data_IF_588849875077
#
_entry.id   IF_588849875077
#
_cell.length_a   1.000
_cell.length_b   1.000
_cell.length_c   1.000
_cell.angle_alpha   90.00
_cell.angle_beta   90.00
_cell.angle_gamma   90.00
#
_symmetry.space_group_name_H-M   'P 1'
#
loop_
_entity.id
_entity.type
_entity.pdbx_description
1 polymer ?
#
# COMPACT_ATOMS: atom_id res chain seq x y z
N UNK A 1 37.87 8.17 67.45
CA UNK A 1 36.90 7.14 68.41
C UNK A 1 36.10 6.37 67.59
N UNK A 2 35.82 4.84 67.25
CA UNK A 2 35.25 3.56 66.97
C UNK A 2 34.62 4.09 65.97
N UNK A 3 34.87 3.07 64.62
CA UNK A 3 34.54 1.86 64.35
C UNK A 3 33.15 1.75 63.80
N UNK A 4 32.56 1.70 62.70
CA UNK A 4 32.08 0.19 62.22
C UNK A 4 32.02 0.23 60.62
N UNK A 5 32.83 -0.61 59.91
CA UNK A 5 33.62 -1.35 58.93
C UNK A 5 32.06 -2.22 58.64
N UNK A 6 31.09 -2.71 57.99
CA UNK A 6 30.88 -3.40 57.18
C UNK A 6 29.94 -2.69 56.02
N UNK A 7 29.97 -3.04 54.73
CA UNK A 7 29.32 -3.49 53.48
C UNK A 7 28.27 -2.92 53.42
N UNK A 8 28.05 -2.34 52.14
CA UNK A 8 26.93 -2.12 51.06
C UNK A 8 28.46 -2.04 49.57
N UNK A 9 28.98 -3.93 49.41
CA UNK A 9 28.91 -4.05 47.67
C UNK A 9 27.75 -4.75 47.16
N UNK A 10 26.53 -4.19 46.75
CA UNK A 10 25.82 -5.15 46.19
C UNK A 10 26.22 -5.60 44.89
N UNK A 11 27.18 -6.63 45.16
CA UNK A 11 27.44 -7.84 43.50
C UNK A 11 26.42 -8.72 43.33
N UNK A 12 26.21 -8.47 42.37
CA UNK A 12 25.01 -9.32 41.96
C UNK A 12 25.74 -10.48 41.09
N UNK A 13 26.25 -11.13 42.14
CA UNK A 13 26.69 -12.68 40.53
C UNK A 13 26.03 -13.59 40.90
N UNK A 14 25.93 -13.65 39.31
CA UNK A 14 24.79 -15.07 38.40
C UNK A 14 26.31 -15.74 38.43
N UNK A 15 25.59 -16.75 39.00
CA UNK A 15 26.49 -17.73 38.57
C UNK A 15 25.78 -18.95 37.64
N UNK A 16 26.64 -19.44 36.52
CA UNK A 16 26.25 -20.71 35.39
C UNK A 16 25.48 -21.91 36.07
N UNK A 17 24.57 -22.58 36.00
CA UNK A 17 24.15 -23.73 35.18
C UNK A 17 22.95 -23.97 34.23
N UNK A 18 22.69 -24.08 33.61
CA UNK A 18 21.78 -25.01 32.32
C UNK A 18 21.12 -23.78 31.34
N UNK A 19 21.35 -23.79 30.13
CA UNK A 19 20.49 -22.74 28.91
C UNK A 19 19.58 -22.47 28.93
N UNK A 20 19.02 -22.37 30.63
CA UNK A 20 17.26 -21.82 30.59
C UNK A 20 17.47 -20.68 30.80
N UNK A 21 17.54 -19.42 30.03
CA UNK A 21 17.63 -18.19 29.78
C UNK A 21 17.74 -17.14 31.02
N UNK A 22 18.53 -16.26 30.89
CA UNK A 22 18.54 -14.90 31.28
C UNK A 22 17.15 -13.99 32.01
N UNK A 23 16.64 -14.44 30.53
CA UNK A 23 14.93 -14.11 31.04
C UNK A 23 14.09 -14.76 31.79
N UNK A 24 14.30 -15.84 32.09
CA UNK A 24 13.42 -16.24 32.72
C UNK A 24 13.94 -16.19 34.45
N UNK A 25 15.72 -15.86 34.44
CA UNK A 25 16.03 -15.56 35.68
C UNK A 25 15.18 -14.06 36.56
N UNK A 26 15.15 -13.29 35.03
CA UNK A 26 14.56 -11.60 35.28
C UNK A 26 12.89 -11.97 35.66
N UNK A 27 12.70 -12.70 35.33
CA UNK A 27 10.86 -13.06 35.03
C UNK A 27 10.65 -13.48 36.36
N UNK A 28 11.52 -14.10 37.17
CA UNK A 28 11.55 -14.72 38.34
C UNK A 28 11.76 -13.98 39.28
N UNK A 29 12.36 -12.78 39.27
CA UNK A 29 13.38 -11.83 39.89
C UNK A 29 11.87 -10.88 40.32
N UNK A 30 11.62 -10.60 41.75
CA UNK A 30 10.30 -10.22 42.20
C UNK A 30 11.27 -8.35 42.27
N UNK A 31 12.18 -8.09 42.32
CA UNK A 31 13.00 -6.97 43.23
C UNK A 31 12.96 -5.98 41.26
N UNK A 32 12.88 -6.48 40.42
CA UNK A 32 13.16 -5.98 38.67
C UNK A 32 11.73 -5.79 38.26
N UNK A 33 11.47 -3.93 38.31
CA UNK A 33 10.31 -3.41 37.70
C UNK A 33 9.98 -3.96 36.17
N UNK A 34 8.89 -4.75 36.21
CA UNK A 34 8.57 -5.12 34.65
C UNK A 34 7.32 -4.29 34.24
N UNK A 35 7.26 -3.80 32.53
CA UNK A 35 6.41 -2.96 31.78
C UNK A 35 5.57 -3.90 30.80
N UNK A 36 4.43 -4.29 30.40
CA UNK A 36 4.06 -4.80 29.14
C UNK A 36 3.62 -3.73 28.65
N UNK A 37 4.11 -3.83 27.07
CA UNK A 37 3.74 -2.94 26.22
C UNK A 37 3.03 -3.80 24.99
N UNK A 38 1.89 -4.21 25.31
CA UNK A 38 1.32 -4.55 24.24
C UNK A 38 2.11 -6.47 23.67
N UNK A 39 2.63 -6.19 22.52
CA UNK A 39 3.91 -7.20 22.31
C UNK A 39 5.06 -7.37 22.75
N UNK A 40 5.51 -5.74 23.44
CA UNK A 40 6.63 -5.74 24.12
C UNK A 40 7.16 -5.89 25.34
N UNK A 41 7.87 -6.34 26.04
CA UNK A 41 8.08 -6.27 27.67
C UNK A 41 9.46 -5.71 27.68
N UNK A 42 9.11 -4.33 28.92
CA UNK A 42 10.62 -3.65 29.55
C UNK A 42 10.96 -4.12 30.79
N UNK A 43 12.18 -4.55 31.16
CA UNK A 43 12.70 -4.50 32.15
C UNK A 43 13.49 -3.66 32.61
N UNK A 44 13.56 -3.24 34.17
CA UNK A 44 13.83 -2.36 34.40
C UNK A 44 14.59 -2.78 35.70
N UNK A 45 16.30 -2.52 35.00
CA UNK A 45 17.83 -3.14 36.01
C UNK A 45 18.13 -1.60 36.89
N UNK A 46 17.96 -1.72 37.44
CA UNK A 46 18.45 -0.46 38.65
C UNK A 46 19.85 -1.01 39.18
N UNK A 47 21.00 -0.67 38.29
CA UNK A 47 22.41 -0.59 39.34
C UNK A 47 23.43 0.30 38.64
N UNK A 48 24.83 1.24 39.64
CA UNK A 48 25.59 1.69 39.00
C UNK A 48 26.28 0.63 38.13
N UNK A 49 26.54 -0.46 38.41
CA UNK A 49 27.04 -1.26 37.57
C UNK A 49 26.44 -2.78 37.55
N UNK A 50 26.03 -2.63 36.13
CA UNK A 50 25.05 -3.90 35.82
C UNK A 50 25.89 -4.93 34.55
N UNK A 51 25.94 -6.25 35.20
CA UNK A 51 26.76 -6.87 34.64
C UNK A 51 26.05 -8.20 33.73
N UNK A 52 26.48 -7.76 32.56
CA UNK A 52 25.61 -8.80 31.31
C UNK A 52 26.61 -9.83 31.11
N UNK A 53 25.78 -11.31 31.67
CA UNK A 53 26.56 -12.48 31.85
C UNK A 53 26.27 -13.58 30.60
N UNK A 54 26.62 -13.90 29.99
CA UNK A 54 26.38 -14.59 28.57
C UNK A 54 24.93 -14.53 28.10
N UNK A 55 24.56 -13.42 27.54
CA UNK A 55 23.02 -13.07 27.47
C UNK A 55 23.34 -12.39 25.91
N UNK A 56 21.95 -13.29 25.15
CA UNK A 56 21.64 -12.21 24.19
C UNK A 56 20.56 -11.72 24.29
N UNK A 57 20.06 -10.43 24.36
CA UNK A 57 19.39 -9.57 24.37
C UNK A 57 18.43 -8.81 23.05
N UNK A 58 17.40 -9.85 22.99
CA UNK A 58 16.33 -9.38 21.30
C UNK A 58 15.71 -8.11 21.50
N UNK A 59 15.89 -7.07 21.09
CA UNK A 59 15.53 -5.47 21.48
C UNK A 59 16.41 -4.80 21.23
N UNK A 60 15.70 -3.57 22.32
CA UNK A 60 16.76 -2.21 22.60
C UNK A 60 17.28 -2.49 23.79
N UNK A 61 18.13 -1.23 24.27
CA UNK A 61 18.63 -1.34 25.39
C UNK A 61 19.03 -0.14 26.07
N UNK A 62 18.59 0.19 27.37
CA UNK A 62 19.48 1.93 27.59
C UNK A 62 19.40 1.50 28.70
N UNK A 63 20.99 2.18 28.45
CA UNK A 63 22.07 2.54 29.64
C UNK A 63 21.64 4.19 30.14
N UNK A 64 21.24 3.99 31.41
CA UNK A 64 21.20 5.43 32.02
C UNK A 64 22.20 5.74 33.34
N UNK A 65 23.16 6.28 32.83
CA UNK A 65 23.75 6.84 33.95
C UNK A 65 24.17 5.77 34.82
N UNK A 66 24.54 4.19 34.35
CA UNK A 66 25.42 3.83 34.76
C UNK A 66 26.54 2.62 33.95
N UNK A 67 27.27 1.75 34.79
CA UNK A 67 28.04 1.22 34.20
C UNK A 67 27.80 -0.45 33.68
N UNK A 68 27.92 -0.37 32.26
CA UNK A 68 27.52 -2.14 31.50
C UNK A 68 28.49 -2.45 31.53
N UNK A 69 28.56 -3.98 32.17
CA UNK A 69 29.76 -5.02 31.91
C UNK A 69 29.44 -6.03 31.44
N UNK A 70 30.43 -6.97 30.25
CA UNK A 70 29.87 -7.89 29.62
C UNK A 70 31.00 -9.16 30.62
N UNK A 71 29.98 -9.88 30.77
CA UNK A 71 31.11 -11.21 31.18
C UNK A 71 30.52 -12.59 30.11
N UNK A 72 31.49 -13.23 29.51
CA UNK A 72 31.45 -13.94 28.36
C UNK A 72 30.58 -13.25 27.08
N UNK A 73 30.23 -13.99 26.60
CA UNK A 73 29.15 -13.96 25.41
C UNK A 73 28.21 -13.30 25.08
N UNK A 74 28.27 -11.39 25.23
CA UNK A 74 27.15 -10.94 24.80
C UNK A 74 27.02 -10.47 23.70
N UNK A 75 25.19 -10.09 23.21
CA UNK A 75 24.66 -9.18 22.00
C UNK A 75 23.19 -9.04 22.43
N UNK A 76 23.14 -7.84 21.73
CA UNK A 76 22.15 -6.93 21.70
C UNK A 76 21.46 -6.73 19.79
N UNK A 77 20.32 -7.13 20.12
CA UNK A 77 20.08 -7.67 18.74
C UNK A 77 19.29 -6.38 17.57
N UNK A 78 19.05 -5.28 18.29
CA UNK A 78 18.11 -4.11 18.00
C UNK A 78 19.21 -2.29 17.60
N UNK A 79 19.39 -2.16 19.14
CA UNK A 79 20.30 -1.18 19.37
C UNK A 79 20.35 -0.99 21.06
N UNK A 80 21.99 0.12 20.95
CA UNK A 80 21.92 0.08 22.44
C UNK A 80 21.86 1.87 22.79
N UNK A 81 21.35 2.17 23.51
CA UNK A 81 21.22 4.14 23.49
C UNK A 81 21.64 4.12 25.46
N UNK A 82 22.96 5.30 25.68
CA UNK A 82 23.62 5.46 26.40
C UNK A 82 23.62 6.75 27.02
N UNK A 83 23.15 7.50 28.25
CA UNK A 83 23.40 8.62 28.35
C UNK A 83 24.91 8.83 28.80
N UNK A 84 25.05 10.37 28.37
CA UNK A 84 26.55 10.70 28.65
C UNK A 84 27.36 10.19 29.45
N UNK A 85 26.73 10.03 30.71
CA UNK A 85 27.59 9.59 31.90
C UNK A 85 27.79 8.08 32.22
N UNK A 86 26.78 7.25 31.10
CA UNK A 86 26.89 5.58 30.95
C UNK A 86 28.17 5.15 30.43
N UNK A 87 28.69 4.01 31.23
CA UNK A 87 30.24 3.31 30.78
C UNK A 87 29.54 2.18 30.12
N UNK A 88 30.36 1.75 28.92
CA UNK A 88 29.87 0.76 28.36
C UNK A 88 30.94 -0.40 28.24
N UNK A 89 30.96 -1.25 28.48
CA UNK A 89 31.65 -1.97 27.54
C UNK A 89 32.27 -2.34 26.48
N UNK A 90 33.33 -2.31 25.67
CA UNK A 90 33.80 -2.49 24.59
C UNK A 90 33.70 -3.21 23.54
N UNK A 91 33.28 -4.70 24.00
CA UNK A 91 32.10 -5.64 23.64
C UNK A 91 31.41 -5.34 23.26
N UNK A 92 30.60 -4.61 23.25
CA UNK A 92 29.16 -3.60 23.08
C UNK A 92 29.18 -2.59 22.18
N UNK A 93 30.25 -1.82 22.01
CA UNK A 93 30.89 -1.14 20.94
C UNK A 93 31.31 -1.38 19.61
N UNK A 94 31.90 -2.50 19.60
CA UNK A 94 32.73 -3.27 18.62
C UNK A 94 31.91 -4.20 17.81
N UNK A 95 30.69 -4.52 18.16
CA UNK A 95 29.54 -5.49 17.43
C UNK A 95 28.98 -5.12 16.74
N UNK A 96 28.12 -3.78 17.00
CA UNK A 96 26.63 -3.37 16.63
C UNK A 96 27.17 -2.15 15.86
N UNK A 97 25.84 -1.18 15.25
CA UNK A 97 26.30 0.37 14.86
C UNK A 97 26.91 1.09 16.40
N UNK A 98 27.58 1.98 16.30
CA UNK A 98 27.80 2.89 17.37
C UNK A 98 26.61 3.45 18.54
N UNK A 99 26.79 3.11 20.01
CA UNK A 99 25.83 3.51 20.61
C UNK A 99 25.10 4.83 20.40
N UNK A 100 23.99 5.18 20.40
CA UNK A 100 22.56 6.38 19.94
C UNK A 100 23.71 6.60 21.42
N UNK A 101 23.70 8.35 21.70
CA UNK A 101 23.64 8.93 23.01
C UNK A 101 22.57 9.17 23.10
N UNK A 102 21.84 8.92 24.37
CA UNK A 102 20.81 8.53 24.62
C UNK A 102 20.41 10.44 25.70
N UNK A 103 19.41 11.00 25.11
CA UNK A 103 19.35 12.16 25.63
C UNK A 103 17.41 12.81 26.24
N UNK A 104 17.07 13.01 27.42
CA UNK A 104 16.16 13.35 27.63
C UNK A 104 15.06 13.93 26.69
N UNK A 105 15.66 15.22 26.82
CA UNK A 105 15.30 15.63 25.39
C UNK A 105 14.76 15.72 24.34
N UNK A 106 15.94 14.84 23.53
CA UNK A 106 15.27 14.69 22.07
C UNK A 106 14.63 13.35 21.61
N UNK A 107 14.90 12.62 22.88
CA UNK A 107 14.43 10.54 23.03
C UNK A 107 13.13 11.24 23.51
N UNK A 108 12.28 11.75 24.47
CA UNK A 108 11.75 11.53 25.44
C UNK A 108 10.42 13.19 25.52
N UNK A 109 11.23 14.48 25.86
CA UNK A 109 10.35 15.48 25.82
C UNK A 109 9.52 16.07 24.60
N UNK A 110 10.46 15.96 23.32
CA UNK A 110 9.95 16.19 22.11
C UNK A 110 8.91 15.29 21.30
N UNK A 111 9.28 14.06 21.64
CA UNK A 111 8.54 13.03 21.16
C UNK A 111 7.05 13.47 22.15
N UNK A 112 7.11 13.24 23.16
CA UNK A 112 5.89 13.60 24.09
C UNK A 112 5.39 15.12 23.54
N UNK A 113 5.92 15.74 23.23
CA UNK A 113 5.22 17.42 22.72
C UNK A 113 4.45 17.11 21.79
N UNK A 114 5.28 16.42 20.59
CA UNK A 114 4.40 16.23 19.05
C UNK A 114 3.69 15.42 19.30
N UNK A 115 3.24 14.38 20.03
CA UNK A 115 2.14 13.19 20.09
C UNK A 115 0.92 13.76 20.50
N UNK A 116 0.80 14.93 21.27
CA UNK A 116 -0.50 15.16 21.87
C UNK A 116 -1.26 16.16 20.53
N UNK A 117 -1.26 16.85 19.64
CA UNK A 117 -1.02 16.79 18.88
C UNK A 117 -1.68 15.68 17.51
N UNK A 118 -0.37 14.77 17.23
CA UNK A 118 -0.96 14.12 16.23
C UNK A 118 -1.97 13.18 16.60
N UNK A 119 -2.25 12.11 18.26
CA UNK A 119 -3.00 11.75 18.58
C UNK A 119 -4.61 12.66 18.01
N UNK A 120 -4.09 13.80 18.37
CA UNK A 120 -5.65 14.43 18.19
C UNK A 120 -6.23 14.47 16.51
N UNK A 121 -4.92 14.78 15.89
CA UNK A 121 -5.46 14.89 14.48
C UNK A 121 -5.71 13.38 14.21
N UNK A 122 -5.37 12.30 14.71
CA UNK A 122 -5.85 10.89 14.80
C UNK A 122 -7.24 10.77 14.44
N UNK A 123 -7.32 11.21 16.18
CA UNK A 123 -8.59 10.70 16.57
C UNK A 123 -9.89 11.48 15.82
N UNK A 124 -9.39 12.94 14.88
CA UNK A 124 -10.26 13.57 14.29
C UNK A 124 -10.64 13.44 12.66
N UNK A 125 -9.30 12.27 12.59
CA UNK A 125 -9.34 11.73 11.12
C UNK A 125 -10.29 10.58 11.13
N UNK A 126 -9.98 9.72 11.94
CA UNK A 126 -10.85 8.65 12.42
C UNK A 126 -12.71 9.29 12.14
N UNK A 127 -12.66 9.80 12.56
CA UNK A 127 -13.85 10.53 12.98
C UNK A 127 -14.50 11.26 11.44
N UNK A 128 -13.84 11.42 10.18
CA UNK A 128 -13.61 12.09 9.25
C UNK A 128 -14.00 13.67 9.29
N UNK A 129 -13.55 14.07 10.57
CA UNK A 129 -13.51 15.78 10.95
C UNK A 129 -12.64 16.35 10.51
N UNK A 130 -12.06 16.02 9.28
CA UNK A 130 -11.24 16.82 8.75
C UNK A 130 -10.68 18.22 9.20
N UNK A 131 -11.74 19.09 9.07
CA UNK A 131 -11.56 20.14 9.56
C UNK A 131 -10.86 20.41 10.74
N UNK A 132 -11.62 19.69 11.60
CA UNK A 132 -11.12 19.86 13.17
C UNK A 132 -9.18 19.39 13.18
N UNK A 133 -8.91 18.32 12.31
CA UNK A 133 -7.23 17.68 12.34
C UNK A 133 -6.53 18.51 12.14
N UNK A 134 -6.79 19.66 10.59
CA UNK A 134 -5.70 20.64 10.54
C UNK A 134 -5.43 21.47 11.38
N UNK A 135 -6.46 22.11 12.40
CA UNK A 135 -5.45 23.44 13.52
C UNK A 135 -4.43 22.34 14.46
N UNK A 136 -4.70 21.00 14.76
CA UNK A 136 -3.88 20.23 15.74
C UNK A 136 -2.33 19.84 14.47
N UNK A 137 -2.45 19.97 13.61
CA UNK A 137 -1.27 19.42 12.22
C UNK A 137 -0.74 21.09 12.19
N UNK A 138 -1.53 21.53 11.89
CA UNK A 138 -0.55 22.88 11.72
C UNK A 138 0.13 23.49 13.30
N UNK A 139 -0.61 23.08 14.62
CA UNK A 139 0.05 22.95 15.76
C UNK A 139 1.42 22.57 15.70
N UNK A 140 1.29 20.96 15.30
CA UNK A 140 2.16 20.49 15.06
C UNK A 140 3.13 20.63 14.66
N UNK A 141 3.24 20.93 13.17
CA UNK A 141 3.64 21.53 12.17
C UNK A 141 4.73 23.32 13.01
N UNK A 142 4.12 23.68 13.38
CA UNK A 142 4.83 25.07 13.89
C UNK A 142 5.89 24.62 15.15
N UNK A 143 5.68 23.59 15.78
CA UNK A 143 6.18 22.98 17.20
C UNK A 143 7.50 22.60 16.22
N UNK A 144 7.85 21.67 15.38
CA UNK A 144 8.34 20.93 14.49
C UNK A 144 9.38 22.28 14.32
N UNK A 145 8.96 23.09 13.67
CA UNK A 145 9.50 24.36 12.91
C UNK A 145 10.26 25.16 13.91
N UNK A 146 9.61 25.14 14.95
CA UNK A 146 10.52 25.69 16.65
C UNK A 146 11.47 25.03 17.59
N UNK A 147 11.32 23.72 17.10
CA UNK A 147 12.09 22.94 17.76
C UNK A 147 13.38 22.73 16.92
N UNK A 148 13.32 22.24 15.73
CA UNK A 148 14.21 21.85 14.71
C UNK A 148 14.33 22.91 13.39
N UNK A 149 13.75 24.08 13.11
CA UNK A 149 14.01 24.82 11.99
C UNK A 149 13.23 24.20 10.76
N UNK A 150 13.18 25.05 9.34
CA UNK A 150 12.25 24.49 8.66
C UNK A 150 12.72 23.32 7.61
N UNK A 151 13.93 22.46 7.54
CA UNK A 151 15.15 21.92 7.07
C UNK A 151 15.09 20.31 7.50
N UNK A 152 13.80 20.37 8.96
CA UNK A 152 14.24 18.73 9.70
C UNK A 152 13.64 18.18 9.23
N UNK A 153 13.68 16.56 9.01
CA UNK A 153 12.98 15.41 8.79
C UNK A 153 10.88 15.55 9.08
N UNK A 154 10.90 16.00 10.73
CA UNK A 154 10.07 16.09 11.17
C UNK A 154 9.07 17.30 10.59
N UNK A 155 9.48 18.65 10.40
CA UNK A 155 8.80 19.19 9.25
C UNK A 155 7.87 18.59 8.03
N UNK A 156 9.24 18.17 7.35
CA UNK A 156 9.17 16.82 6.24
C UNK A 156 7.39 16.34 6.36
N UNK A 157 7.32 15.56 7.62
CA UNK A 157 6.18 14.52 8.37
C UNK A 157 5.21 15.19 8.27
N UNK A 158 5.37 16.31 8.61
CA UNK A 158 4.50 17.41 9.35
C UNK A 158 3.38 17.97 8.31
N UNK A 159 4.00 18.62 6.95
CA UNK A 159 3.70 18.99 5.62
C UNK A 159 3.23 17.77 5.09
N UNK A 160 3.50 16.25 5.30
CA UNK A 160 2.96 15.28 4.29
C UNK A 160 1.21 15.03 5.24
N UNK A 161 1.62 15.17 6.43
CA UNK A 161 0.16 14.70 7.53
C UNK A 161 -0.88 16.22 7.02
N UNK A 162 -0.52 17.20 7.23
CA UNK A 162 -1.27 18.54 6.11
C UNK A 162 -1.74 18.27 5.20
N UNK A 163 -0.79 17.57 4.13
CA UNK A 163 -1.61 17.49 3.08
C UNK A 163 -2.07 16.30 2.94
N UNK A 164 -2.09 15.25 3.76
CA UNK A 164 -3.44 14.09 3.67
C UNK A 164 -4.72 15.07 4.05
N UNK A 165 -4.46 15.49 5.42
CA UNK A 165 -5.75 16.21 6.14
C UNK A 165 -6.09 17.20 4.97
N UNK A 166 -5.56 18.04 4.11
CA UNK A 166 -6.20 18.96 3.13
C UNK A 166 -6.96 18.24 2.16
N UNK A 167 -6.28 17.07 1.46
CA UNK A 167 -6.94 16.36 0.39
C UNK A 167 -8.30 15.30 0.70
N UNK A 168 -7.88 15.01 2.36
CA UNK A 168 -9.47 14.35 2.58
C UNK A 168 -10.84 15.61 2.84
N UNK A 169 -10.39 16.65 3.35
CA UNK A 169 -11.07 18.08 3.37
C UNK A 169 -11.07 18.54 1.99
N UNK A 170 -11.07 17.89 0.89
CA UNK A 170 -11.47 18.50 -0.28
C UNK A 170 -10.38 20.20 -0.60
N UNK A 171 -9.31 20.55 0.10
CA UNK A 171 -8.72 22.00 0.04
C UNK A 171 -6.98 21.49 -0.89
N UNK A 172 -7.82 20.78 -2.61
CA UNK A 172 -6.74 20.12 -2.91
C UNK A 172 -5.63 21.04 -3.22
N UNK A 173 -5.95 22.36 -3.20
CA UNK A 173 -4.14 23.55 -3.65
C UNK A 173 -3.39 23.39 -2.57
N UNK A 174 -4.07 23.42 -1.35
CA UNK A 174 -3.67 23.19 -0.24
C UNK A 174 -2.39 22.40 0.06
N UNK A 175 -3.35 20.73 -0.38
CA UNK A 175 -2.68 19.39 -0.27
C UNK A 175 -1.27 19.48 -1.07
N UNK A 176 -1.65 19.77 -2.48
CA UNK A 176 -0.42 19.95 -3.65
C UNK A 176 0.52 20.41 -2.71
N UNK A 177 0.28 21.97 -2.47
CA UNK A 177 1.20 22.67 -1.66
C UNK A 177 1.73 22.17 -0.51
N UNK A 178 1.39 21.42 0.50
CA UNK A 178 2.03 20.71 1.53
C UNK A 178 2.91 19.56 1.59
N UNK A 179 1.89 18.45 -0.18
CA UNK A 179 2.97 17.48 -0.30
C UNK A 179 4.13 18.23 -1.11
N UNK A 180 4.42 19.25 -2.11
CA UNK A 180 5.28 19.31 -2.37
C UNK A 180 6.61 20.28 -1.52
N UNK A 181 6.15 20.71 -0.61
CA UNK A 181 7.53 21.29 0.31
C UNK A 181 7.62 19.88 1.79
N UNK A 182 7.02 19.05 0.90
CA UNK A 182 7.71 17.62 2.55
C UNK A 182 8.39 16.82 1.16
N UNK A 183 7.63 16.98 -0.08
CA UNK A 183 8.32 16.18 -0.86
C UNK A 183 10.12 17.33 -1.14
N UNK A 184 10.73 18.26 -1.08
CA UNK A 184 11.20 19.19 -1.14
C UNK A 184 12.21 18.72 0.18
N UNK A 185 11.71 18.77 1.04
CA UNK A 185 12.13 18.91 2.43
C UNK A 185 13.16 17.34 2.48
N UNK A 186 12.06 16.48 2.42
CA UNK A 186 12.67 14.72 2.85
C UNK A 186 13.33 14.50 1.09
N UNK A 187 13.21 14.78 0.70
CA UNK A 187 13.80 14.20 -0.73
C UNK A 187 15.85 15.24 -0.67
N UNK A 188 15.70 16.12 -0.07
CA UNK A 188 17.06 16.52 0.57
C UNK A 188 17.47 15.58 1.45
N UNK A 189 16.79 15.14 2.93
CA UNK A 189 17.18 14.63 3.92
C UNK A 189 17.38 13.38 3.62
N UNK A 190 16.31 12.44 3.00
CA UNK A 190 16.96 11.16 2.78
C UNK A 190 17.14 10.45 1.10
N UNK A 191 17.37 11.71 0.27
CA UNK A 191 17.80 11.40 -0.98
C UNK A 191 16.24 10.72 -1.88
N UNK A 192 16.27 11.33 -3.05
CA UNK A 192 15.29 10.60 -4.34
C UNK A 192 14.78 9.32 -4.40
N UNK A 193 15.94 8.20 -4.27
CA UNK A 193 15.18 7.31 -4.03
C UNK A 193 15.24 6.33 -3.19
N UNK A 194 14.15 6.69 -1.96
CA UNK A 194 13.47 5.88 -1.31
C UNK A 194 11.68 5.48 -0.88
N UNK A 195 11.56 4.94 -0.71
CA UNK A 195 10.21 4.39 -0.52
C UNK A 195 9.34 5.86 0.23
N UNK A 196 9.66 7.02 1.19
CA UNK A 196 8.91 7.92 1.73
C UNK A 196 9.13 8.74 0.09
N UNK A 197 9.84 9.09 -0.50
CA UNK A 197 9.36 9.69 -1.41
C UNK A 197 8.94 9.39 -2.68
N UNK A 198 8.57 7.86 -2.70
CA UNK A 198 7.75 7.30 -3.76
C UNK A 198 5.99 7.18 -3.28
N UNK A 199 6.60 7.47 -1.45
CA UNK A 199 4.95 7.66 -1.55
C UNK A 199 4.71 9.02 -1.41
N UNK A 200 5.45 10.24 -1.49
CA UNK A 200 4.54 11.29 -1.32
C UNK A 200 4.28 11.85 -3.02
N UNK A 201 4.89 11.44 -3.92
CA UNK A 201 5.22 11.27 -5.52
C UNK A 201 3.10 10.88 -5.41
N UNK A 202 2.90 9.50 -4.83
CA UNK A 202 1.91 8.81 -4.70
C UNK A 202 0.99 9.44 -4.08
N UNK A 203 0.84 9.94 -3.13
CA UNK A 203 -0.14 11.09 -2.57
C UNK A 203 -0.32 12.26 -3.02
N UNK A 204 0.52 13.04 -4.08
CA UNK A 204 0.46 13.99 -5.24
C UNK A 204 -0.15 13.62 -6.23
N UNK A 205 0.07 12.28 -5.98
CA UNK A 205 -0.66 11.40 -7.34
C UNK A 205 -2.70 11.70 -7.18
N UNK A 206 -2.62 10.53 -6.23
CA UNK A 206 -3.93 10.62 -5.44
C UNK A 206 -4.59 12.23 -5.07
N UNK A 207 -4.19 13.49 -5.00
CA UNK A 207 -4.82 14.17 -4.72
C UNK A 207 -5.35 15.03 -6.45
N UNK A 208 -4.05 15.01 -6.70
CA UNK A 208 -4.20 15.54 -9.06
C UNK A 208 -5.77 14.70 -9.31
N UNK A 209 -5.48 13.47 -8.92
CA UNK A 209 -6.79 12.36 -9.67
C UNK A 209 -8.25 13.13 -8.78
N UNK A 210 -8.16 13.49 -7.19
CA UNK A 210 -9.49 13.71 -6.78
C UNK A 210 -9.64 15.22 -7.54
N UNK A 211 -8.56 16.14 -7.81
CA UNK A 211 -9.14 17.11 -8.52
C UNK A 211 -9.32 17.15 -9.76
N UNK A 212 -9.19 15.66 -10.98
CA UNK A 212 -9.54 15.44 -11.66
C UNK A 212 -8.82 16.39 -12.56
N UNK A 213 -7.32 16.37 -12.36
CA UNK A 213 -5.82 16.31 -12.84
C UNK A 213 -5.24 15.21 -13.59
N UNK A 214 -6.21 14.29 -14.32
CA UNK A 214 -5.55 13.05 -14.14
C UNK A 214 -4.33 12.56 -14.95
N UNK A 215 -3.91 14.20 -15.92
CA UNK A 215 -2.15 14.26 -16.77
C UNK A 215 -1.48 14.33 -15.69
N UNK A 216 -1.66 15.38 -14.79
CA UNK A 216 -0.67 15.13 -13.52
C UNK A 216 -0.55 14.13 -12.32
N UNK A 217 -1.47 13.60 -12.70
CA UNK A 217 -1.42 12.15 -11.77
C UNK A 217 -0.76 10.92 -12.07
N UNK A 218 -1.42 10.84 -13.25
CA UNK A 218 -0.22 9.84 -14.01
C UNK A 218 1.81 10.14 -14.12
N UNK A 219 1.74 11.55 -13.88
CA UNK A 219 2.97 11.90 -14.04
C UNK A 219 3.68 11.77 -12.60
N UNK A 220 3.22 12.19 -11.65
CA UNK A 220 3.50 11.55 -9.99
C UNK A 220 3.07 10.38 -10.11
N UNK A 221 2.43 9.67 -10.36
CA UNK A 221 2.30 7.71 -9.79
C UNK A 221 3.37 7.46 -11.33
N UNK A 222 3.88 7.78 -11.86
CA UNK A 222 4.67 7.41 -12.80
C UNK A 222 5.91 7.63 -12.08
N UNK A 223 6.40 8.40 -11.68
CA UNK A 223 7.64 8.54 -10.74
C UNK A 223 7.51 7.81 -9.11
N UNK A 224 6.45 7.95 -8.68
CA UNK A 224 6.51 7.04 -7.49
C UNK A 224 6.53 5.41 -7.72
N UNK A 225 6.39 4.88 -9.37
CA UNK A 225 6.38 3.33 -9.90
C UNK A 225 7.98 3.43 -9.64
N UNK A 226 8.60 4.30 -10.49
CA UNK A 226 10.09 4.09 -10.54
C UNK A 226 10.68 3.85 -9.79
N UNK A 227 10.43 4.85 -8.33
CA UNK A 227 11.28 4.67 -7.48
C UNK A 227 10.94 3.35 -6.63
N UNK A 228 9.66 2.88 -6.69
CA UNK A 228 9.09 1.78 -5.76
C UNK A 228 9.98 0.20 -6.83
N UNK A 229 9.99 0.60 -7.97
CA UNK A 229 10.55 -0.69 -9.00
C UNK A 229 12.20 -0.94 -8.49
N UNK A 230 12.81 1.00 -8.52
CA UNK A 230 13.92 0.78 -8.32
C UNK A 230 14.61 -0.13 -6.69
N UNK A 231 13.93 0.15 -5.80
CA UNK A 231 14.24 -0.02 -4.56
C UNK A 231 13.34 -1.43 -3.76
N UNK A 232 12.35 -2.20 -4.50
CA UNK A 232 11.12 -2.67 -3.40
C UNK A 232 11.66 -3.98 -4.72
N UNK A 233 11.02 -5.50 -4.57
CA UNK A 233 10.91 -6.49 -4.76
C UNK A 233 9.56 -5.78 -6.29
N UNK A 234 9.46 -6.53 -7.35
CA UNK A 234 8.80 -6.34 -8.48
C UNK A 234 7.32 -7.16 -7.76
N UNK A 235 7.06 -7.83 -6.69
CA UNK A 235 6.07 -8.40 -6.09
C UNK A 235 5.48 -8.03 -4.89
N UNK A 236 6.09 -6.23 -4.85
CA UNK A 236 5.32 -5.81 -3.51
C UNK A 236 4.56 -5.03 -3.83
N UNK A 237 3.50 -4.88 -2.70
CA UNK A 237 2.16 -4.68 -2.85
C UNK A 237 2.26 -3.11 -3.39
N UNK A 238 2.77 -2.73 -2.81
CA UNK A 238 3.21 -0.86 -3.41
C UNK A 238 3.37 -0.93 -4.65
N UNK A 239 4.11 -1.67 -5.07
CA UNK A 239 4.33 -1.64 -6.63
C UNK A 239 2.81 -1.93 -7.78
N UNK A 240 1.93 -3.05 -6.82
CA UNK A 240 0.58 -3.01 -7.55
C UNK A 240 -0.52 -2.03 -7.15
N UNK A 241 -0.17 -1.40 -6.17
CA UNK A 241 -1.17 0.17 -5.12
C UNK A 241 -0.63 0.91 -7.07
N UNK A 242 1.21 1.23 -7.13
CA UNK A 242 1.47 1.99 -8.28
C UNK A 242 0.57 1.74 -9.75
N UNK A 243 0.47 0.57 -10.21
CA UNK A 243 -0.14 0.22 -11.05
C UNK A 243 -1.57 0.40 -11.27
N UNK A 244 -2.43 -0.13 -10.20
CA UNK A 244 -3.60 0.54 -9.73
C UNK A 244 -4.20 1.87 -10.24
N UNK A 245 -3.31 2.33 -9.58
CA UNK A 245 -3.37 4.13 -9.51
C UNK A 245 -3.52 4.58 -10.62
N UNK A 246 -2.00 4.20 -12.03
CA UNK A 246 -1.89 4.13 -13.18
C UNK A 246 -3.27 3.77 -13.83
N UNK A 247 -3.45 2.56 -13.81
CA UNK A 247 -4.86 1.87 -14.13
C UNK A 247 -6.17 3.16 -14.06
N UNK A 248 -6.22 3.53 -13.02
CA UNK A 248 -7.76 4.66 -12.79
C UNK A 248 -7.33 5.46 -13.40
N UNK A 249 -5.92 6.35 -13.30
CA UNK A 249 -6.10 7.74 -13.93
C UNK A 249 -5.87 7.43 -15.87
N UNK A 250 -5.39 6.26 -16.20
CA UNK A 250 -5.61 6.23 -17.93
C UNK A 250 -7.21 6.12 -17.75
N UNK A 251 -7.56 5.08 -17.01
CA UNK A 251 -9.46 5.00 -17.68
C UNK A 251 -10.08 6.48 -17.72
N UNK A 252 -9.53 7.02 -16.59
CA UNK A 252 -10.23 8.90 -16.66
C UNK A 252 -10.09 9.51 -17.81
N UNK A 253 -8.83 9.72 -18.74
CA UNK A 253 -8.09 9.89 -19.45
C UNK A 253 -8.97 9.01 -20.42
N UNK A 254 -9.94 8.43 -20.64
CA UNK A 254 -10.67 7.27 -21.98
C UNK A 254 -9.12 6.56 -22.75
N UNK A 255 -8.06 6.15 -21.75
CA UNK A 255 -6.89 5.54 -22.30
C UNK A 255 -6.90 4.02 -22.02
N UNK A 256 -8.33 3.71 -22.73
CA UNK A 256 -8.97 1.90 -22.03
C UNK A 256 -7.70 1.01 -21.99
N UNK A 257 -7.18 1.17 -23.35
CA UNK A 257 -5.84 -0.03 -23.54
C UNK A 257 -4.86 -0.01 -22.17
N UNK A 258 -4.25 1.14 -21.98
CA UNK A 258 -3.37 1.41 -21.16
C UNK A 258 -3.97 1.03 -19.62
N UNK A 259 -5.14 1.17 -19.58
CA UNK A 259 -5.82 1.01 -18.03
C UNK A 259 -6.33 -0.78 -18.42
N UNK A 260 -6.36 -1.62 -18.75
CA UNK A 260 -6.31 -2.84 -18.88
C UNK A 260 -4.67 -3.13 -18.66
N UNK A 261 -4.25 -2.73 -19.44
CA UNK A 261 -2.40 -3.25 -18.98
C UNK A 261 -2.30 -2.80 -17.55
N UNK A 262 -2.27 -2.03 -17.18
CA UNK A 262 -1.92 -1.59 -15.93
C UNK A 262 -2.74 -1.98 -14.43
N UNK A 263 -4.15 -2.55 -14.55
CA UNK A 263 -4.74 -3.01 -13.97
C UNK A 263 -3.95 -4.65 -14.19
N UNK A 264 -3.67 -5.15 -15.46
CA UNK A 264 -3.68 -6.61 -15.47
C UNK A 264 -2.33 -6.53 -14.89
N UNK A 265 -1.11 -5.81 -14.70
CA UNK A 265 -0.06 -5.91 -14.23
C UNK A 265 -0.20 -6.00 -12.42
N UNK A 266 -1.03 -5.20 -12.07
CA UNK A 266 -1.74 -5.13 -10.71
C UNK A 266 -2.36 -5.84 -9.96
N UNK A 267 -3.49 -6.65 -10.40
CA UNK A 267 -3.63 -8.06 -10.66
C UNK A 267 -2.83 -9.32 -10.81
N UNK A 268 -1.49 -9.26 -11.03
CA UNK A 268 -0.82 -10.13 -11.13
C UNK A 268 -0.15 -10.29 -9.58
N UNK A 269 0.38 -9.15 -9.95
CA UNK A 269 0.97 -9.01 -8.65
C UNK A 269 0.26 -9.24 -7.31
N UNK A 270 -0.91 -8.64 -7.16
CA UNK A 270 -1.71 -8.85 -5.89
C UNK A 270 -2.20 -10.09 -6.24
N UNK A 271 -2.16 -11.12 -7.09
CA UNK A 271 -2.41 -12.61 -6.51
C UNK A 271 -1.34 -13.27 -6.40
N UNK A 272 0.02 -13.21 -6.90
CA UNK A 272 1.10 -13.55 -6.05
C UNK A 272 1.34 -13.28 -4.59
N UNK A 273 1.12 -11.96 -3.92
CA UNK A 273 1.27 -11.80 -2.78
C UNK A 273 -0.15 -12.58 -2.00
N UNK A 274 -1.24 -12.25 -2.28
CA UNK A 274 -2.32 -12.65 -1.44
C UNK A 274 -3.42 -13.96 -1.92
N UNK A 275 -2.62 -14.57 -2.87
CA UNK A 275 -3.61 -15.45 -3.77
C UNK A 275 -4.87 -15.19 -4.22
N UNK A 276 -5.62 -16.00 -4.27
CA UNK A 276 -6.50 -16.00 -5.48
C UNK A 276 -8.27 -15.52 -4.51
N UNK A 277 -8.26 -15.62 -3.21
CA UNK A 277 -9.48 -14.81 -2.53
C UNK A 277 -9.04 -14.04 -1.29
N UNK A 278 -9.01 -12.61 -2.35
CA UNK A 278 -8.44 -11.41 -1.43
C UNK A 278 -9.51 -10.21 -2.03
N UNK A 279 -9.64 -9.68 -1.06
CA UNK A 279 -10.35 -8.36 -1.70
C UNK A 279 -9.79 -7.64 -2.61
N UNK A 280 -8.54 -7.36 -2.45
CA UNK A 280 -7.54 -6.37 -3.40
C UNK A 280 -7.81 -7.12 -4.37
N UNK A 281 -7.78 -8.72 -4.78
CA UNK A 281 -8.21 -9.49 -6.47
C UNK A 281 -9.57 -9.25 -6.57
N UNK A 282 -10.38 -9.23 -5.79
CA UNK A 282 -11.54 -8.91 -5.97
C UNK A 282 -11.78 -7.58 -7.06
N UNK A 283 -11.39 -6.67 -6.19
CA UNK A 283 -10.82 -4.85 -6.67
C UNK A 283 -10.51 -5.27 -7.89
N UNK A 284 -9.13 -5.55 -8.07
CA UNK A 284 -8.61 -5.64 -9.36
C UNK A 284 -9.12 -6.52 -10.29
N UNK A 285 -10.26 -7.43 -10.44
CA UNK A 285 -10.99 -8.16 -11.21
C UNK A 285 -11.75 -6.94 -11.52
N UNK A 286 -12.61 -5.81 -10.80
CA UNK A 286 -13.76 -5.36 -10.91
C UNK A 286 -13.17 -4.54 -11.62
N UNK A 287 -11.77 -3.32 -11.44
CA UNK A 287 -11.16 -2.33 -12.16
C UNK A 287 -10.79 -3.14 -13.84
N UNK A 288 -10.62 -4.03 -14.01
CA UNK A 288 -10.32 -4.87 -14.91
C UNK A 288 -11.49 -4.63 -15.96
N UNK A 289 -12.42 -5.49 -15.42
CA UNK A 289 -13.89 -5.93 -15.91
C UNK A 289 -14.65 -3.99 -16.46
N UNK A 290 -14.23 -3.12 -15.77
CA UNK A 290 -14.88 -1.57 -15.98
C UNK A 290 -13.69 -1.34 -17.16
N UNK A 291 -12.56 -1.26 -17.50
CA UNK A 291 -12.24 -1.41 -18.35
C UNK A 291 -11.96 -1.46 -19.76
N UNK A 292 -12.51 -3.16 -19.51
CA UNK A 292 -12.68 -3.50 -20.55
C UNK A 292 -14.37 -2.90 -21.59
N UNK A 293 -14.99 -3.37 -20.28
CA UNK A 293 -16.82 -2.94 -20.60
C UNK A 293 -16.40 -1.23 -21.40
N UNK A 294 -15.66 -0.28 -20.57
CA UNK A 294 -15.62 1.08 -21.83
C UNK A 294 -15.06 1.14 -22.90
N UNK A 295 -14.34 0.13 -22.97
CA UNK A 295 -12.93 -0.35 -24.41
C UNK A 295 -14.03 -1.32 -25.33
N UNK A 296 -14.91 -1.42 -24.95
CA UNK A 296 -16.54 -2.21 -26.08
C UNK A 296 -16.07 -3.49 -25.76
N UNK A 297 -15.29 -4.03 -25.15
CA UNK A 297 -15.28 -5.91 -25.06
C UNK A 297 -15.73 -6.59 -23.90
N UNK A 298 -17.51 -6.47 -24.06
CA UNK A 298 -18.20 -7.03 -23.38
C UNK A 298 -17.93 -8.23 -22.53
N UNK A 299 -17.66 -9.13 -23.54
CA UNK A 299 -17.32 -10.54 -23.33
C UNK A 299 -16.07 -10.93 -22.13
N UNK A 300 -15.21 -10.16 -22.42
CA UNK A 300 -14.38 -10.21 -21.68
C UNK A 300 -14.26 -9.43 -19.84
N UNK A 301 -15.09 -8.00 -20.30
CA UNK A 301 -15.89 -7.77 -19.22
C UNK A 301 -16.52 -8.07 -18.12
N UNK A 302 -17.40 -9.07 -18.54
CA UNK A 302 -18.45 -10.16 -18.06
C UNK A 302 -17.39 -11.04 -17.64
N UNK A 303 -16.91 -11.87 -17.94
CA UNK A 303 -15.67 -12.99 -17.35
C UNK A 303 -15.00 -12.09 -15.96
N UNK A 304 -14.61 -10.94 -16.33
CA UNK A 304 -14.22 -10.06 -15.20
C UNK A 304 -14.94 -9.49 -14.12
N UNK A 305 -15.91 -9.28 -13.99
CA UNK A 305 -17.04 -9.06 -13.25
C UNK A 305 -17.64 -9.97 -12.57
N UNK A 306 -17.74 -11.60 -13.42
CA UNK A 306 -17.91 -13.05 -12.68
C UNK A 306 -16.67 -12.72 -11.58
N UNK A 307 -15.48 -12.81 -12.31
CA UNK A 307 -14.47 -13.48 -11.40
C UNK A 307 -14.62 -12.30 -9.91
N UNK A 308 -14.55 -10.71 -9.99
CA UNK A 308 -14.65 -10.11 -9.05
C UNK A 308 -16.13 -10.49 -8.19
N UNK A 309 -17.31 -10.56 -8.41
CA UNK A 309 -18.30 -11.41 -8.07
C UNK A 309 -18.28 -12.75 -7.11
N UNK A 310 -17.10 -13.63 -7.76
CA UNK A 310 -16.92 -14.78 -6.87
C UNK A 310 -15.99 -14.58 -5.66
N UNK A 311 -14.95 -13.62 -5.70
CA UNK A 311 -13.87 -13.28 -4.61
C UNK A 311 -14.44 -12.48 -3.65
N UNK A 312 -15.59 -11.57 -4.04
CA UNK A 312 -16.16 -10.80 -3.03
C UNK A 312 -17.27 -11.81 -2.74
N UNK A 313 -17.98 -12.45 -3.00
CA UNK A 313 -19.12 -13.25 -2.44
C UNK A 313 -18.29 -14.35 -1.29
N UNK A 314 -17.25 -14.58 -1.46
CA UNK A 314 -16.34 -15.60 -0.18
C UNK A 314 -15.51 -14.71 0.37
N UNK A 315 -15.33 -13.73 -0.14
CA UNK A 315 -14.57 -12.85 1.32
C UNK A 315 -15.56 -11.62 1.70
N UNK A 316 -16.82 -11.20 1.28
CA UNK A 316 -17.56 -9.94 1.88
C UNK A 316 -18.55 -10.30 2.20
N UNK A 317 -19.59 -11.96 1.77
CA UNK A 317 -20.48 -12.05 1.33
C UNK A 317 -21.68 -11.88 0.91
N UNK A 318 -22.60 -12.37 0.21
CA UNK A 318 -23.60 -12.36 -0.78
C UNK A 318 -24.28 -10.95 -0.93
N UNK A 319 -24.49 -10.37 0.27
CA UNK A 319 -25.41 -9.26 0.10
C UNK A 319 -24.60 -7.95 0.47
N UNK A 320 -22.91 -8.55 0.61
CA UNK A 320 -22.41 -6.89 0.53
C UNK A 320 -22.26 -5.99 -0.98
N UNK A 321 -22.13 -4.94 -0.79
CA UNK A 321 -22.59 -3.73 -2.24
C UNK A 321 -22.02 -3.97 -3.34
N UNK A 322 -20.47 -4.30 -3.03
CA UNK A 322 -19.51 -4.80 -3.80
C UNK A 322 -20.18 -5.95 -4.58
N UNK A 323 -20.23 -6.52 -3.77
CA UNK A 323 -20.58 -7.95 -4.18
C UNK A 323 -21.99 -7.90 -5.29
N UNK A 324 -23.22 -7.07 -4.64
CA UNK A 324 -24.25 -7.08 -5.09
C UNK A 324 -23.89 -6.52 -6.92
N UNK A 325 -23.46 -5.52 -6.57
CA UNK A 325 -22.88 -4.80 -8.19
C UNK A 325 -22.60 -5.39 -9.24
N UNK A 326 -21.17 -6.08 -8.85
CA UNK A 326 -20.73 -7.23 -9.80
C UNK A 326 -21.44 -8.07 -10.02
N UNK A 327 -22.52 -8.86 -9.28
CA UNK A 327 -23.29 -10.03 -9.79
C UNK A 327 -24.31 -8.95 -10.39
N UNK A 328 -25.27 -7.91 -10.43
CA UNK A 328 -25.64 -6.56 -11.37
C UNK A 328 -25.33 -6.84 -12.28
N UNK A 329 -23.68 -6.63 -12.63
CA UNK A 329 -23.08 -6.27 -14.03
C UNK A 329 -22.89 -7.62 -15.01
N UNK A 330 -22.52 -8.87 -14.37
CA UNK A 330 -22.73 -9.89 -15.40
C UNK A 330 -24.36 -10.06 -15.25
N UNK A 331 -25.24 -9.89 -14.77
CA UNK A 331 -26.40 -10.08 -15.22
C UNK A 331 -27.00 -8.89 -16.72
N UNK A 332 -26.30 -8.01 -15.88
CA UNK A 332 -27.07 -6.77 -17.39
C UNK A 332 -26.07 -7.70 -18.74
N UNK A 333 -24.65 -7.39 -18.81
CA UNK A 333 -24.16 -7.93 -19.78
C UNK A 333 -24.05 -9.53 -20.30
N UNK A 334 -24.43 -10.20 -19.88
CA UNK A 334 -25.09 -11.35 -20.40
C UNK A 334 -26.24 -11.31 -20.76
N UNK A 335 -27.38 -10.56 -20.28
CA UNK A 335 -28.77 -10.65 -20.76
C UNK A 335 -28.20 -9.75 -22.18
N UNK A 336 -27.36 -8.84 -22.29
CA UNK A 336 -27.18 -7.66 -23.69
C UNK A 336 -26.42 -8.76 -24.67
N UNK A 337 -25.50 -9.69 -24.54
CA UNK A 337 -25.16 -10.94 -25.05
C UNK A 337 -26.31 -11.86 -25.50
N UNK A 338 -27.07 -12.48 -24.78
CA UNK A 338 -28.17 -13.20 -25.36
C UNK A 338 -29.59 -12.69 -26.34
N UNK A 339 -29.58 -11.39 -26.27
CA UNK A 339 -30.04 -10.24 -27.21
C UNK A 339 -29.36 -10.33 -28.05
N UNK A 340 -28.38 -9.72 -28.63
CA UNK A 340 -27.17 -9.80 -29.77
C UNK A 340 -27.29 -11.10 -30.30
N UNK A 341 -27.07 -12.22 -29.45
CA UNK A 341 -27.30 -13.50 -29.87
C UNK A 341 -28.61 -13.61 -30.73
N UNK A 342 -29.54 -13.76 -30.65
CA UNK A 342 -30.78 -13.61 -30.98
C UNK A 342 -31.12 -13.00 -32.47
N UNK A 343 -30.02 -11.30 -31.87
CA UNK A 343 -30.19 -10.92 -33.26
C UNK A 343 -29.75 -11.43 -34.40
N UNK A 344 -28.55 -11.71 -33.97
CA UNK A 344 -27.63 -11.86 -35.17
C UNK A 344 -28.11 -13.73 -35.44
N UNK A 345 -28.66 -14.87 -34.65
CA UNK A 345 -29.69 -15.68 -35.46
C UNK A 345 -30.93 -15.32 -36.11
N UNK A 346 -31.48 -14.11 -35.79
CA UNK A 346 -32.48 -13.94 -36.71
C UNK A 346 -31.93 -12.93 -37.55
N UNK A 347 -31.15 -11.97 -37.56
CA UNK A 347 -30.11 -11.69 -39.16
C UNK A 347 -29.74 -12.62 -39.98
N UNK A 348 -28.91 -13.25 -39.06
CA UNK A 348 -28.85 -14.88 -40.15
C UNK A 348 -29.58 -15.94 -40.70
N UNK A 349 -31.00 -15.84 -40.06
CA UNK A 349 -31.62 -16.83 -40.56
C UNK A 349 -32.73 -15.78 -41.51
N UNK A 350 -32.82 -14.11 -41.15
CA UNK A 350 -33.06 -13.05 -42.00
C UNK A 350 -32.55 -13.69 -43.14
N UNK A 351 -31.29 -13.42 -43.22
CA UNK A 351 -30.34 -14.01 -45.07
C UNK A 351 -30.09 -15.14 -45.26
N UNK A 352 -30.20 -15.66 -44.81
CA UNK A 352 -30.67 -18.03 -44.80
C UNK A 352 -31.58 -17.89 -45.50
N UNK A 353 -32.93 -17.17 -44.91
CA UNK A 353 -34.29 -17.23 -45.54
C UNK A 353 -34.53 -16.51 -46.70
N UNK A 354 -33.64 -15.12 -46.65
CA UNK A 354 -33.68 -14.07 -47.77
C UNK A 354 -32.61 -14.91 -48.63
N UNK A 355 -31.14 -16.05 -48.73
CA UNK A 355 -30.81 -16.30 -49.98
C UNK A 355 -31.79 -17.94 -50.40
N UNK A 356 -32.40 -18.02 -49.23
CA UNK A 356 -33.72 -19.61 -49.74
C UNK A 356 -34.92 -18.82 -50.41
N UNK A 357 -34.91 -17.55 -49.93
CA UNK A 357 -36.06 -17.23 -50.97
C UNK A 357 -36.02 -16.09 -52.41
N UNK A 358 -34.58 -15.85 -52.72
CA UNK A 358 -33.96 -15.57 -53.62
C UNK A 358 -33.57 -16.81 -54.48
N UNK A 359 -33.24 -17.68 -53.96
CA UNK A 359 -33.36 -19.04 -54.94
C UNK A 359 -34.34 -19.70 -55.39
N UNK A 360 -35.21 -19.24 -54.21
CA UNK A 360 -36.89 -19.70 -54.70
C UNK A 360 -37.65 -19.14 -55.51
N UNK A 361 -37.61 -17.75 -55.44
CA UNK A 361 -38.46 -16.74 -56.33
C UNK A 361 -37.21 -16.25 -57.96
N UNK A 362 -35.72 -17.06 -58.14
CA UNK A 362 -34.78 -17.08 -59.17
C UNK A 362 -35.38 -18.45 -59.98
N UNK A 363 -35.71 -19.45 -59.06
CA UNK A 363 -36.38 -20.58 -59.51
C UNK A 363 -37.75 -20.78 -60.70
N UNK A 364 -38.32 -19.78 -60.17
CA UNK A 364 -39.75 -19.62 -60.58
C UNK A 364 -39.89 -18.94 -61.94
N UNK A 365 -39.02 -18.02 -62.15
CA UNK A 365 -39.19 -17.47 -62.94
C UNK A 365 -38.33 -17.45 -64.65
N UNK A 366 -37.45 -18.64 -64.65
CA UNK A 366 -36.50 -19.11 -65.55
C UNK A 366 -36.97 -20.94 -66.11
N UNK A 367 -38.32 -20.90 -65.86
CA UNK A 367 -38.55 -21.85 -66.71
C UNK A 367 -39.91 -21.88 -67.35
N UNK A 368 -40.36 -20.83 -67.77
CA UNK A 368 -41.14 -20.08 -69.21
C UNK A 368 -40.72 -19.87 -70.25
N UNK A 369 -39.12 -19.46 -70.76
CA UNK A 369 -38.53 -19.50 -71.82
C UNK A 369 -37.58 -19.95 -72.02
N UNK A 370 -37.44 -20.94 -72.72
CA UNK A 370 -36.39 -22.05 -73.02
C UNK A 370 -36.90 -23.13 -73.61
N UNK A 371 -37.23 -22.96 -74.56
CA UNK A 371 -37.64 -24.47 -75.82
C UNK A 371 -38.08 -23.41 -77.19
N UNK A 372 -37.32 -22.74 -77.70
CA UNK A 372 -37.51 -22.71 -78.98
C UNK A 372 -36.05 -22.05 -79.45
N UNK A 373 -35.40 -22.52 -80.52
CA UNK A 373 -34.26 -22.14 -80.94
C UNK A 373 -32.84 -22.62 -80.78
N UNK A 374 -32.90 -23.99 -81.13
CA UNK A 374 -32.00 -24.74 -81.88
C UNK A 374 -32.40 -25.38 -83.08
N UNK A 375 -32.37 -24.94 -84.25
CA UNK A 375 -32.31 -25.79 -85.31
C UNK A 375 -32.26 -24.48 -86.40
N UNK A 376 -31.11 -24.41 -87.96
CA UNK A 376 -31.24 -23.92 -89.25
C UNK A 376 -31.66 -22.69 -89.58
N UNK A 377 -30.79 -21.76 -89.85
CA UNK A 377 -30.77 -21.03 -90.97
C UNK A 377 -30.04 -21.99 -92.23
N UNK A 378 -30.74 -22.25 -93.04
CA UNK A 378 -30.25 -22.79 -94.15
C UNK A 378 -31.17 -22.02 -95.83
N UNK A 379 -30.43 -20.99 -96.20
CA UNK A 379 -30.63 -20.62 -97.43
C UNK A 379 -30.52 -20.55 -98.47
N UNK A 380 -30.25 -20.64 -99.77
CA UNK A 380 -29.48 -21.18 -100.53
C UNK A 380 -28.96 -19.84 -101.70
N UNK A 381 -28.35 -19.89 -102.95
CA UNK A 381 -27.78 -19.52 -103.91
C UNK A 381 -27.72 -17.79 -103.45
N UNK A 382 -26.69 -16.95 -104.00
CA UNK A 382 -26.06 -16.75 -105.49
C UNK A 382 -24.39 -16.47 -105.29
#
# INVERSE_FOLDING_TARGET
MNTFERKNKAKVNLTQSNNTSFFQKLSNDKSIEKKNFSIYLMYVIKGKVVILDEVTIDGNVYAIDCEVRCKGSVAITTQLFMTKNAIVDQQLIHVMTPPIQWDTKTHHDIPLQLQDPEDKAEQCSEKKLFNEAIPHLQTHLQLCIDLFGTRHHYVGISYNLLGLAYDDNRQFKKAIQSFEKSLEILSNIFGVNCTFVAQLYYNLGLTYYHKGDYNKCVKCDEQALIIRLGILNSNDESVANSYNALGNAHLNLREYNKSIEYHTKSLQIRKEIFGNENKDVGDSYWNLALAFELNGQGDAACKYYEDSWKVCNIVLGEWYDETVQAKQKVKKLSASQKTNDKFFFSCNNSFVIKRTLFFKHCFAYFTFIGALFSCLFSFPFA
#
